data_IF_276728976910
#
_entry.id   IF_276728976910
#
_cell.length_a   1.000
_cell.length_b   1.000
_cell.length_c   1.000
_cell.angle_alpha   90.00
_cell.angle_beta   90.00
_cell.angle_gamma   90.00
#
_symmetry.space_group_name_H-M   'P 1'
#
loop_
_entity.id
_entity.type
_entity.pdbx_description
1 polymer ?
#
# COMPACT_ATOMS: atom_id res chain seq x y z
N UNK A 1 -15.63 6.11 27.99
CA UNK A 1 -14.51 4.68 27.01
C UNK A 1 -15.08 5.66 25.50
N UNK A 2 -13.73 5.43 24.88
CA UNK A 2 -13.79 4.90 23.65
C UNK A 2 -13.97 3.79 23.11
N UNK A 3 -14.53 3.00 22.90
CA UNK A 3 -14.65 1.97 22.13
C UNK A 3 -14.20 2.14 20.67
N UNK A 4 -13.00 2.06 20.16
CA UNK A 4 -12.61 2.52 19.06
C UNK A 4 -13.29 1.19 18.29
N UNK A 5 -13.85 2.17 16.88
CA UNK A 5 -14.65 1.35 16.03
C UNK A 5 -13.91 0.38 15.23
N UNK A 6 -14.26 -1.04 15.25
CA UNK A 6 -13.67 -1.75 14.50
C UNK A 6 -13.43 -1.63 13.39
N UNK A 7 -12.13 -1.90 12.52
CA UNK A 7 -11.61 -1.75 10.57
C UNK A 7 -13.05 -2.33 10.23
N UNK A 8 -13.24 -1.81 9.56
CA UNK A 8 -14.30 -2.59 8.21
C UNK A 8 -12.80 -3.84 7.46
N UNK A 9 -13.78 -5.17 6.69
CA UNK A 9 -12.88 -5.84 6.54
C UNK A 9 -11.95 -5.65 4.99
N UNK A 10 -11.10 -6.01 5.15
CA UNK A 10 -10.19 -5.48 3.75
C UNK A 10 -10.22 -6.10 2.34
N UNK A 11 -10.76 -7.54 2.05
CA UNK A 11 -11.10 -8.48 1.35
C UNK A 11 -13.21 -7.96 1.00
N UNK A 12 -14.14 -7.87 1.49
CA UNK A 12 -15.07 -7.22 1.50
C UNK A 12 -15.73 -6.06 1.95
N UNK A 13 -14.71 -5.65 2.53
CA UNK A 13 -15.36 -4.09 3.26
C UNK A 13 -16.25 -3.95 3.69
N UNK A 14 -17.04 -4.91 4.46
CA UNK A 14 -17.81 -5.26 5.62
C UNK A 14 -17.42 -4.91 6.99
N UNK A 15 -18.54 -4.07 7.54
CA UNK A 15 -18.52 -3.77 8.74
C UNK A 15 -18.46 -4.55 9.97
N UNK A 16 -19.26 -6.24 9.60
CA UNK A 16 -19.35 -6.80 10.70
C UNK A 16 -18.00 -7.99 10.76
N UNK A 17 -17.06 -6.85 11.56
CA UNK A 17 -15.66 -7.61 12.39
C UNK A 17 -15.86 -7.60 13.61
N UNK A 18 -15.29 -9.02 14.17
CA UNK A 18 -15.11 -8.82 15.72
C UNK A 18 -13.67 -9.32 15.88
N UNK A 19 -13.37 -8.95 17.20
CA UNK A 19 -11.88 -8.91 17.40
C UNK A 19 -11.39 -10.28 17.70
N UNK A 20 -10.66 -11.45 17.27
CA UNK A 20 -9.95 -12.32 17.78
C UNK A 20 -8.84 -11.54 18.39
N UNK A 21 -8.17 -12.66 19.23
CA UNK A 21 -6.95 -12.41 20.18
C UNK A 21 -5.86 -12.48 19.15
N UNK A 22 -5.98 -11.42 18.94
CA UNK A 22 -4.31 -11.27 18.02
C UNK A 22 -4.75 -10.39 16.02
N UNK A 23 -6.24 -11.00 15.80
CA UNK A 23 -6.45 -10.83 14.61
C UNK A 23 -7.73 -10.20 14.61
N UNK A 24 -8.54 -10.10 13.63
CA UNK A 24 -10.01 -9.49 13.31
C UNK A 24 -11.31 -10.94 12.26
N UNK A 25 -11.79 -10.99 12.57
CA UNK A 25 -12.80 -11.99 11.78
C UNK A 25 -13.93 -11.17 11.43
N UNK A 26 -14.19 -11.29 9.72
CA UNK A 26 -15.42 -10.92 9.53
C UNK A 26 -16.69 -11.71 8.74
N UNK A 27 -17.74 -11.88 9.29
CA UNK A 27 -18.51 -12.36 9.68
C UNK A 27 -19.13 -12.30 7.73
N UNK A 28 -19.07 -11.24 7.44
CA UNK A 28 -19.40 -11.64 6.14
C UNK A 28 -19.07 -12.32 4.93
N UNK A 29 -17.47 -11.98 4.74
CA UNK A 29 -16.98 -13.37 3.98
C UNK A 29 -16.28 -14.00 4.65
N UNK A 30 -15.99 -14.44 5.31
CA UNK A 30 -15.52 -15.44 7.15
C UNK A 30 -13.76 -15.43 6.92
N UNK A 31 -13.57 -14.52 6.18
CA UNK A 31 -12.09 -13.93 6.03
C UNK A 31 -11.72 -13.24 7.63
N UNK A 32 -10.03 -14.08 8.02
CA UNK A 32 -9.08 -13.04 8.55
C UNK A 32 -8.39 -12.00 8.60
N UNK A 33 -7.87 -11.27 9.06
CA UNK A 33 -7.08 -10.61 8.60
C UNK A 33 -6.37 -9.36 9.91
N UNK A 34 -5.02 -8.79 9.42
CA UNK A 34 -5.09 -7.93 10.47
C UNK A 34 -4.16 -8.79 11.73
N UNK A 35 -3.26 -9.91 11.25
CA UNK A 35 -2.40 -10.63 11.34
C UNK A 35 -1.08 -9.96 11.57
N UNK A 36 -0.41 -9.55 12.59
CA UNK A 36 1.30 -9.06 12.23
C UNK A 36 1.86 -10.32 11.89
N UNK A 37 2.41 -10.24 10.44
CA UNK A 37 2.98 -11.29 10.02
C UNK A 37 4.83 -10.93 10.25
N UNK A 38 5.30 -12.35 9.90
CA UNK A 38 6.38 -12.35 10.71
C UNK A 38 7.23 -12.60 8.90
N UNK A 39 8.58 -12.52 9.09
CA UNK A 39 9.52 -13.00 7.39
C UNK A 39 9.73 -14.66 7.76
N UNK A 40 10.69 -14.26 7.07
CA UNK A 40 11.07 -15.98 7.38
C UNK A 40 12.17 -16.33 8.30
N UNK A 41 13.09 -14.82 9.05
CA UNK A 41 13.68 -14.83 10.10
C UNK A 41 13.04 -14.92 11.30
N UNK A 42 12.01 -14.71 11.20
CA UNK A 42 11.20 -14.26 12.88
C UNK A 42 11.08 -12.94 13.06
N UNK A 43 11.26 -12.22 12.33
CA UNK A 43 11.20 -10.54 12.55
C UNK A 43 10.22 -10.13 12.03
N UNK A 44 9.41 -9.31 12.76
CA UNK A 44 7.66 -8.72 12.31
C UNK A 44 8.06 -7.92 10.78
N UNK A 45 7.24 -8.15 9.83
CA UNK A 45 6.69 -7.42 8.99
C UNK A 45 7.08 -6.41 8.66
N UNK A 46 6.58 -5.23 9.94
CA UNK A 46 6.68 -3.86 9.78
C UNK A 46 8.20 -3.36 10.27
N UNK A 47 8.80 -4.34 10.77
CA UNK A 47 10.10 -3.96 10.92
C UNK A 47 11.28 -4.69 9.53
N UNK A 48 10.66 -5.81 9.14
CA UNK A 48 11.45 -5.99 7.88
C UNK A 48 11.44 -5.16 6.81
N UNK A 49 10.31 -4.85 6.41
CA UNK A 49 9.85 -3.66 5.58
C UNK A 49 11.28 -2.56 5.58
N UNK A 50 12.06 -3.07 4.11
CA UNK A 50 12.95 -2.14 3.71
C UNK A 50 12.71 -0.82 2.58
N UNK A 51 11.35 -1.21 2.57
CA UNK A 51 11.31 -0.05 1.29
C UNK A 51 10.32 -0.20 0.27
N UNK A 52 9.57 0.11 -0.35
CA UNK A 52 8.26 0.08 -1.46
C UNK A 52 8.57 1.08 -2.65
N UNK A 53 8.32 0.42 -3.70
CA UNK A 53 7.80 0.75 -4.68
C UNK A 53 6.42 1.12 -5.35
N UNK A 54 5.61 1.91 -5.86
CA UNK A 54 4.48 2.36 -6.15
C UNK A 54 4.87 3.23 -7.61
N UNK A 55 3.44 2.60 -8.32
CA UNK A 55 3.78 3.35 -9.73
C UNK A 55 1.52 2.98 -9.85
N UNK A 56 1.16 4.28 -10.60
CA UNK A 56 -0.30 4.60 -10.21
C UNK A 56 -0.07 5.59 -12.27
N UNK A 57 -1.01 4.90 -13.02
CA UNK A 57 -1.05 5.53 -14.13
C UNK A 57 -0.44 4.85 -15.40
N UNK A 58 -0.79 4.93 -16.68
CA UNK A 58 -0.19 4.56 -17.84
C UNK A 58 0.85 5.81 -18.89
N UNK A 59 1.50 4.66 -19.48
CA UNK A 59 2.50 4.72 -20.39
C UNK A 59 1.95 6.31 -21.60
N UNK A 60 0.61 6.05 -21.32
CA UNK A 60 0.13 7.16 -22.65
C UNK A 60 -0.46 8.74 -22.25
N UNK A 61 -1.32 8.41 -20.87
CA UNK A 61 -1.88 9.47 -19.84
C UNK A 61 -0.77 9.86 -19.36
N UNK A 62 0.25 9.61 -18.83
CA UNK A 62 1.78 9.74 -17.62
C UNK A 62 1.10 8.89 -16.21
N UNK A 63 2.31 8.73 -15.75
CA UNK A 63 2.48 7.84 -14.46
C UNK A 63 3.22 8.87 -13.07
N UNK A 64 2.57 7.90 -12.48
CA UNK A 64 3.50 8.62 -11.25
C UNK A 64 3.99 7.38 -10.39
N UNK A 65 5.56 7.61 -10.07
CA UNK A 65 6.27 6.34 -9.46
C UNK A 65 7.05 6.94 -8.66
N UNK A 66 6.76 6.06 -7.54
CA UNK A 66 7.62 6.27 -6.64
C UNK A 66 8.47 5.18 -6.10
N UNK A 67 9.48 5.26 -5.48
CA UNK A 67 10.53 4.25 -5.10
C UNK A 67 11.05 4.57 -3.52
N UNK A 68 10.50 4.15 -2.67
CA UNK A 68 11.49 4.29 -1.13
C UNK A 68 12.21 3.05 -0.93
N UNK A 69 13.42 3.34 -0.33
CA UNK A 69 14.59 2.86 0.00
C UNK A 69 15.38 2.93 1.79
N UNK A 70 15.01 2.10 2.49
CA UNK A 70 15.35 2.47 4.01
C UNK A 70 17.42 2.46 3.66
N UNK A 71 17.65 3.43 4.64
CA UNK A 71 19.00 3.30 4.63
C UNK A 71 19.57 3.98 6.04
N UNK A 72 20.24 2.73 6.69
CA UNK A 72 20.47 3.16 8.35
C UNK A 72 18.99 3.25 8.91
N UNK A 73 18.42 4.68 9.40
CA UNK A 73 17.60 4.66 10.19
C UNK A 73 16.70 5.64 9.38
N UNK A 74 17.10 6.33 8.41
CA UNK A 74 16.45 6.70 7.78
C UNK A 74 15.41 6.13 6.23
N UNK A 75 14.41 6.53 5.37
CA UNK A 75 13.93 6.01 4.42
C UNK A 75 14.36 7.42 3.37
N UNK A 76 14.87 7.06 2.28
CA UNK A 76 15.24 7.68 1.02
C UNK A 76 14.49 7.51 0.30
N UNK A 77 13.64 8.35 -0.47
CA UNK A 77 12.49 8.67 -2.01
C UNK A 77 12.60 9.16 -2.36
N UNK A 78 12.47 8.58 -3.70
CA UNK A 78 12.21 9.25 -5.38
C UNK A 78 10.88 9.35 -5.61
N UNK A 79 10.42 10.23 -6.13
CA UNK A 79 9.32 10.58 -6.96
C UNK A 79 9.45 10.93 -8.30
N UNK A 80 9.18 10.28 -9.24
CA UNK A 80 9.07 10.31 -10.61
C UNK A 80 7.30 11.03 -11.20
N UNK A 81 7.52 11.66 -11.96
CA UNK A 81 6.02 11.90 -13.06
C UNK A 81 6.64 12.01 -14.22
N UNK A 82 5.64 11.40 -15.47
CA UNK A 82 5.82 11.52 -16.52
C UNK A 82 4.74 12.18 -16.97
N UNK A 83 4.10 13.15 -16.85
CA UNK A 83 2.90 13.56 -17.47
C UNK A 83 3.72 14.72 -18.34
N UNK A 84 2.74 14.66 -19.23
CA UNK A 84 2.79 15.60 -20.68
C UNK A 84 3.77 16.24 -21.20
N UNK A 85 4.72 14.68 -21.65
CA UNK A 85 6.40 14.88 -22.59
C UNK A 85 6.71 15.10 -21.19
N UNK A 86 7.19 15.80 -19.91
CA UNK A 86 8.09 16.18 -19.32
C UNK A 86 8.24 15.16 -18.03
N UNK A 87 9.55 14.93 -17.53
CA UNK A 87 9.52 13.97 -16.46
C UNK A 87 10.46 15.10 -14.95
N UNK A 88 9.49 14.83 -14.47
CA UNK A 88 9.39 15.74 -12.88
C UNK A 88 10.31 14.60 -11.89
N UNK A 89 10.87 15.43 -11.26
CA UNK A 89 11.91 14.42 -10.51
C UNK A 89 11.84 14.91 -8.95
N UNK A 90 11.52 14.29 -8.08
CA UNK A 90 11.67 14.58 -6.08
C UNK A 90 12.05 13.93 -5.86
N UNK A 91 13.58 14.05 -5.08
CA UNK A 91 14.06 13.08 -4.05
C UNK A 91 14.24 14.21 -2.66
N UNK A 92 13.99 12.59 -1.58
CA UNK A 92 13.93 13.57 -0.48
C UNK A 92 14.13 12.17 1.03
N UNK A 93 14.06 12.43 1.87
CA UNK A 93 14.19 11.34 3.24
C UNK A 93 13.02 11.23 3.71
N UNK A 94 12.87 10.89 4.38
CA UNK A 94 11.91 10.32 6.39
C UNK A 94 13.03 10.02 6.93
N UNK A 95 12.61 10.96 8.11
CA UNK A 95 13.66 10.35 9.34
C UNK A 95 12.91 9.13 10.02
N UNK A 96 13.40 8.65 11.11
CA UNK A 96 13.07 7.41 11.72
C UNK A 96 11.91 7.54 12.04
N UNK A 97 11.40 8.54 12.81
CA UNK A 97 9.91 8.27 13.60
C UNK A 97 9.23 8.63 12.34
N UNK A 98 9.30 9.15 11.14
CA UNK A 98 8.46 9.30 10.07
C UNK A 98 8.07 8.06 9.25
N UNK A 99 9.53 7.17 9.15
CA UNK A 99 9.58 5.76 8.61
C UNK A 99 9.10 5.18 9.55
N UNK A 100 9.05 4.89 10.73
CA UNK A 100 8.72 3.72 11.56
C UNK A 100 7.25 4.20 11.61
N UNK A 101 6.57 5.03 11.49
CA UNK A 101 5.16 5.23 11.38
C UNK A 101 4.36 5.09 10.02
N UNK A 102 4.80 5.13 9.18
CA UNK A 102 4.75 5.12 7.58
C UNK A 102 4.34 3.34 7.59
N UNK A 103 5.49 2.43 7.83
CA UNK A 103 5.67 1.37 8.23
C UNK A 103 4.31 0.78 9.09
N UNK A 104 4.00 1.33 10.07
CA UNK A 104 3.28 0.68 11.22
C UNK A 104 1.43 0.92 10.60
N UNK A 105 1.17 1.96 9.54
CA UNK A 105 0.30 2.37 8.95
C UNK A 105 -0.03 1.99 7.92
N UNK A 106 1.07 1.51 7.18
CA UNK A 106 1.17 0.61 5.98
C UNK A 106 0.77 -1.26 6.21
N UNK A 107 1.00 -0.91 7.72
CA UNK A 107 0.69 -3.01 7.85
C UNK A 107 -0.48 -2.75 8.81
N UNK A 108 -0.61 -1.86 9.77
CA UNK A 108 -1.57 -2.22 10.96
C UNK A 108 -2.89 -1.42 10.68
N UNK A 109 -3.38 -0.07 9.17
CA UNK A 109 -4.45 0.88 9.31
C UNK A 109 -5.04 0.38 7.90
N UNK A 110 -3.84 0.14 6.97
CA UNK A 110 -4.40 -0.17 5.49
C UNK A 110 -4.23 -1.61 5.04
N UNK A 111 -3.68 -2.05 6.32
CA UNK A 111 -3.70 -3.56 6.11
C UNK A 111 -3.36 -4.26 4.84
N UNK A 112 -2.19 -3.99 4.37
CA UNK A 112 -1.40 -4.27 2.75
C UNK A 112 -0.89 -5.87 2.77
N UNK A 113 -0.59 -6.06 3.84
CA UNK A 113 -0.71 -7.97 3.85
C UNK A 113 -1.75 -8.61 3.70
N UNK A 114 -3.16 -7.81 3.77
CA UNK A 114 -4.07 -8.88 3.49
C UNK A 114 -4.98 -8.29 2.03
N UNK A 115 -4.26 -7.33 1.42
CA UNK A 115 -4.50 -7.14 0.00
C UNK A 115 -4.65 -8.69 -1.01
N UNK A 116 -5.62 -8.09 -1.96
CA UNK A 116 -5.18 -9.55 -2.79
C UNK A 116 -4.19 -9.08 -3.60
N UNK A 117 -3.80 -9.94 -4.90
CA UNK A 117 -2.29 -9.78 -5.66
C UNK A 117 -2.94 -9.12 -6.54
N UNK A 118 -4.14 -9.20 -7.17
CA UNK A 118 -4.45 -8.58 -8.46
C UNK A 118 -6.14 -7.96 -7.87
N UNK A 119 -6.21 -6.97 -8.97
CA UNK A 119 -7.92 -6.52 -8.82
C UNK A 119 -8.14 -5.80 -10.06
N UNK A 120 -8.65 -6.61 -10.87
CA UNK A 120 -9.37 -6.54 -11.83
C UNK A 120 -10.95 -6.14 -11.37
N UNK A 121 -11.44 -5.50 -12.55
CA UNK A 121 -13.25 -5.05 -12.80
C UNK A 121 -13.71 -6.10 -13.01
N UNK A 122 -14.65 -6.39 -12.11
CA UNK A 122 -16.04 -7.56 -12.65
C UNK A 122 -16.43 -6.89 -14.12
N UNK A 123 -16.40 -7.41 -14.96
CA UNK A 123 -16.94 -7.07 -16.24
C UNK A 123 -17.56 -8.15 -17.30
N UNK A 124 -18.44 -8.09 -17.96
CA UNK A 124 -18.79 -8.99 -18.95
C UNK A 124 -18.25 -9.84 -19.72
N UNK A 125 -16.62 -9.83 -19.49
CA UNK A 125 -15.83 -10.84 -19.91
C UNK A 125 -14.92 -9.69 -21.23
N UNK A 126 -15.34 -8.48 -21.56
CA UNK A 126 -14.87 -7.55 -22.22
C UNK A 126 -13.41 -6.94 -21.86
N UNK A 127 -12.34 -6.60 -22.04
CA UNK A 127 -11.39 -6.45 -21.81
C UNK A 127 -11.43 -4.49 -21.21
N UNK A 128 -11.17 -4.29 -20.26
CA UNK A 128 -11.10 -3.09 -19.73
C UNK A 128 -9.76 -2.33 -20.18
N UNK A 129 -9.81 -1.23 -21.00
CA UNK A 129 -8.67 -0.72 -21.17
C UNK A 129 -8.99 0.52 -19.96
N UNK A 130 -7.97 1.03 -19.22
CA UNK A 130 -8.04 2.14 -18.36
C UNK A 130 -6.35 2.94 -18.17
N UNK A 131 -6.77 4.06 -17.89
CA UNK A 131 -5.62 4.75 -17.43
C UNK A 131 -5.45 4.79 -15.99
N UNK A 132 -5.91 3.71 -14.85
CA UNK A 132 -6.04 4.00 -14.06
C UNK A 132 -5.41 2.55 -13.10
N UNK A 133 -4.59 1.58 -14.24
CA UNK A 133 -3.72 0.89 -13.62
C UNK A 133 -2.45 1.04 -12.61
N UNK A 134 -2.51 0.30 -11.63
CA UNK A 134 -1.47 0.56 -10.14
C UNK A 134 -0.35 -0.78 -9.99
N UNK A 135 0.41 -0.55 -9.39
CA UNK A 135 1.27 -1.58 -9.13
C UNK A 135 2.13 -0.82 -7.82
N UNK A 136 2.11 -2.18 -6.64
CA UNK A 136 2.86 -1.96 -5.88
C UNK A 136 3.51 -2.61 -5.26
N UNK A 137 5.07 -2.73 -4.80
CA UNK A 137 5.74 -3.53 -4.42
C UNK A 137 6.17 -3.33 -2.99
N UNK A 138 5.90 -4.64 -1.92
CA UNK A 138 6.49 -4.38 -0.86
C UNK A 138 7.29 -4.71 -0.94
N UNK A 139 9.00 -3.92 -0.21
CA UNK A 139 10.37 -4.64 0.01
C UNK A 139 10.30 -5.33 1.37
N UNK A 140 10.90 -6.64 1.37
CA UNK A 140 11.09 -6.87 2.60
C UNK A 140 12.58 -7.52 2.90
N UNK A 141 13.15 -7.32 3.35
CA UNK A 141 14.62 -7.74 3.76
C UNK A 141 15.89 -7.75 2.43
N UNK A 142 15.28 -6.89 1.53
CA UNK A 142 16.50 -6.33 0.85
C UNK A 142 15.84 -7.54 -0.59
N UNK A 143 15.44 -8.64 -0.36
CA UNK A 143 15.39 -9.62 -1.82
C UNK A 143 14.02 -10.20 -1.88
N UNK A 144 12.94 -9.76 -0.77
CA UNK A 144 11.75 -10.39 -1.08
C UNK A 144 10.75 -9.26 -1.26
N UNK A 145 10.20 -9.62 -2.48
CA UNK A 145 8.88 -7.98 -2.93
C UNK A 145 7.37 -8.89 -2.87
N UNK A 146 6.67 -8.65 -2.30
CA UNK A 146 5.46 -8.99 -2.25
C UNK A 146 4.35 -7.65 -3.23
N UNK A 147 4.28 -8.12 -4.50
CA UNK A 147 3.69 -7.43 -5.42
C UNK A 147 2.07 -7.36 -5.29
N UNK A 148 1.43 -6.52 -6.30
CA UNK A 148 0.13 -6.19 -5.86
C UNK A 148 -0.18 -5.16 -6.91
N UNK A 149 -1.44 -5.72 -7.76
CA UNK A 149 -1.78 -4.49 -8.85
C UNK A 149 -2.86 -5.01 -9.19
N UNK A 150 -3.05 -3.58 -9.97
CA UNK A 150 -4.90 -3.41 -10.47
C UNK A 150 -5.01 -2.81 -11.44
N UNK A 151 -5.98 -3.02 -11.81
CA UNK A 151 -6.33 -2.57 -14.09
C UNK A 151 -7.81 -1.96 -13.71
N UNK A 152 -7.69 -0.59 -12.31
CA UNK A 152 -8.82 0.23 -12.81
C UNK A 152 -9.75 -0.25 -11.49
N UNK A 153 -9.45 -1.62 -10.78
CA UNK A 153 -9.79 -2.00 -9.31
C UNK A 153 -8.88 -1.73 -8.63
N UNK A 154 -9.33 -1.77 -7.16
CA UNK A 154 -8.45 -1.17 -6.28
C UNK A 154 -9.13 -1.46 -4.58
N UNK A 155 -8.10 -2.12 -4.03
CA UNK A 155 -8.77 -2.10 -2.49
C UNK A 155 -9.41 -1.85 -2.03
N UNK A 156 -9.99 -2.24 -0.72
CA UNK A 156 -11.09 -1.51 -0.01
C UNK A 156 -9.89 -0.44 0.81
N UNK A 157 -8.85 -0.28 1.25
CA UNK A 157 -8.25 0.26 1.67
C UNK A 157 -7.52 1.48 1.14
N UNK A 158 -8.20 1.57 -0.07
CA UNK A 158 -7.08 2.54 -1.10
C UNK A 158 -7.02 3.95 -1.12
N UNK A 159 -8.26 4.23 -0.46
CA UNK A 159 -8.44 5.35 -0.06
C UNK A 159 -7.14 5.81 1.24
N UNK A 160 -7.11 5.19 2.34
CA UNK A 160 -6.27 5.20 3.28
C UNK A 160 -4.62 5.44 2.46
N UNK A 161 -4.41 3.87 1.88
CA UNK A 161 -3.72 4.17 1.65
C UNK A 161 -3.10 5.35 0.83
N UNK A 162 -3.45 5.99 -0.77
CA UNK A 162 -3.18 7.24 -0.91
C UNK A 162 -3.16 8.59 -0.48
N UNK A 163 -4.15 8.20 1.15
CA UNK A 163 -3.81 9.25 2.25
C UNK A 163 -2.36 9.14 2.85
N UNK A 164 -1.61 7.96 2.79
CA UNK A 164 -0.72 7.96 3.49
C UNK A 164 0.52 8.35 2.76
N UNK A 165 0.53 8.55 1.16
CA UNK A 165 1.64 8.52 0.25
C UNK A 165 0.89 10.27 0.34
N UNK A 166 0.17 10.79 0.30
CA UNK A 166 -0.41 12.51 0.25
C UNK A 166 0.86 12.97 0.76
N UNK A 167 1.19 13.13 1.77
CA UNK A 167 2.49 14.18 1.88
C UNK A 167 3.87 13.77 1.43
N UNK A 168 3.85 12.80 0.74
CA UNK A 168 5.09 12.35 -0.28
C UNK A 168 4.50 12.64 -1.37
N UNK A 169 3.80 12.68 -1.54
CA UNK A 169 3.64 12.77 -3.28
C UNK A 169 3.37 14.53 -3.53
N UNK A 170 2.98 15.17 -2.81
CA UNK A 170 2.47 16.10 -2.71
C UNK A 170 4.08 17.10 -3.03
N UNK A 171 5.09 16.38 -2.44
CA UNK A 171 6.55 17.45 -2.95
C UNK A 171 6.59 17.71 -4.45
N UNK A 172 6.08 17.06 -5.42
CA UNK A 172 5.95 17.09 -6.97
C UNK A 172 5.41 18.13 -7.54
N UNK A 173 4.41 18.72 -6.42
CA UNK A 173 3.26 19.50 -6.82
C UNK A 173 4.23 21.21 -6.29
N UNK A 174 4.92 21.24 -6.10
CA UNK A 174 5.62 22.24 -5.23
C UNK A 174 7.03 22.92 -6.08
#
# INVERSE_FOLDING_TARGET
MNMASLPKCPHCGSKEVSRVEGFYRCAGCLSDFGRVPYDDNGVPMIEACSGLRFRFGDLINGSVRLRMGQDGDVCLYEIYDSNGGGLNKHADMLDKAAWDKFRKELFNKVYVNDWNKEYIPVNDGTPVITDQDWELSVIVDENEEYIFRGYGAFPVYWDKFMKLLKPILANLEA
#
